data_IF_376233524128
#
_entry.id   IF_376233524128
#
_cell.length_a   1.000
_cell.length_b   1.000
_cell.length_c   1.000
_cell.angle_alpha   90.00
_cell.angle_beta   90.00
_cell.angle_gamma   90.00
#
_symmetry.space_group_name_H-M   'P 1'
#
loop_
_entity.id
_entity.type
_entity.pdbx_description
1 polymer ?
#
# COMPACT_ATOMS: atom_id res chain seq x y z
N UNK A 1 10.36 -7.54 -2.15
CA UNK A 1 11.30 -8.13 -2.01
C UNK A 1 11.54 -9.36 -2.31
N UNK A 2 11.00 -10.27 -2.66
CA UNK A 2 11.45 -11.48 -3.73
C UNK A 2 12.51 -10.94 -4.35
N UNK A 3 12.11 -10.24 -5.22
CA UNK A 3 13.49 -9.79 -6.31
C UNK A 3 14.84 -9.57 -5.63
N UNK A 4 14.78 -8.69 -4.72
CA UNK A 4 15.89 -8.56 -3.88
C UNK A 4 16.76 -9.75 -3.14
N UNK A 5 15.87 -10.61 -2.48
CA UNK A 5 17.10 -11.76 -2.23
C UNK A 5 17.28 -12.59 -3.43
N UNK A 6 16.21 -12.80 -3.88
CA UNK A 6 16.57 -13.58 -5.13
C UNK A 6 17.30 -13.41 -6.86
N UNK A 7 17.91 -12.08 -6.38
CA UNK A 7 18.63 -11.27 -7.46
C UNK A 7 19.70 -12.07 -7.86
N UNK A 8 20.53 -12.42 -7.13
CA UNK A 8 21.94 -13.09 -7.91
C UNK A 8 21.22 -14.55 -8.29
N UNK A 9 20.53 -14.92 -7.54
CA UNK A 9 20.36 -16.65 -8.28
C UNK A 9 19.54 -16.77 -9.82
N UNK A 10 18.57 -15.57 -9.98
CA UNK A 10 18.07 -15.28 -10.67
C UNK A 10 18.56 -14.81 -12.24
N UNK A 11 19.91 -14.38 -11.81
CA UNK A 11 20.87 -13.50 -12.91
C UNK A 11 22.05 -14.47 -13.33
N UNK A 12 22.39 -15.20 -12.67
CA UNK A 12 23.13 -16.80 -12.67
C UNK A 12 22.19 -17.62 -13.79
N UNK A 13 20.92 -17.65 -13.63
CA UNK A 13 20.45 -18.52 -14.39
C UNK A 13 19.86 -17.74 -15.72
N UNK A 14 20.53 -16.78 -16.38
CA UNK A 14 20.11 -15.88 -17.06
C UNK A 14 18.37 -14.88 -17.35
N UNK A 15 18.39 -14.91 -16.09
CA UNK A 15 16.91 -14.30 -16.46
C UNK A 15 16.93 -12.35 -16.38
N UNK A 16 16.17 -12.30 -17.44
CA UNK A 16 16.56 -10.96 -18.40
C UNK A 16 15.93 -10.01 -17.34
N UNK A 17 15.36 -9.81 -16.51
CA UNK A 17 14.59 -8.65 -15.98
C UNK A 17 14.27 -8.53 -14.60
N UNK A 18 14.80 -8.37 -13.55
CA UNK A 18 14.76 -8.41 -12.39
C UNK A 18 14.16 -6.98 -12.17
N UNK A 19 13.76 -6.85 -11.15
CA UNK A 19 13.04 -5.10 -10.37
C UNK A 19 14.65 -4.25 -10.68
N UNK A 20 15.42 -5.08 -9.76
CA UNK A 20 16.83 -4.25 -9.75
C UNK A 20 17.64 -3.83 -10.57
N UNK A 21 17.24 -4.73 -12.14
CA UNK A 21 17.96 -4.27 -13.42
C UNK A 21 17.22 -3.34 -14.03
N UNK A 22 15.73 -3.45 -13.69
CA UNK A 22 15.06 -2.64 -14.31
C UNK A 22 15.22 -0.95 -13.71
N UNK A 23 15.24 -0.93 -12.01
CA UNK A 23 15.68 0.15 -11.00
C UNK A 23 17.05 0.82 -11.49
N UNK A 24 18.28 -0.38 -12.23
CA UNK A 24 19.33 0.64 -11.98
C UNK A 24 19.35 0.93 -13.07
N UNK A 25 18.59 0.41 -14.29
CA UNK A 25 18.83 0.71 -15.75
C UNK A 25 18.14 2.11 -15.60
N UNK A 26 17.06 2.58 -14.89
CA UNK A 26 15.97 3.59 -15.12
C UNK A 26 16.37 4.60 -14.61
N UNK A 27 17.58 4.21 -13.35
CA UNK A 27 18.01 5.76 -12.64
C UNK A 27 19.59 5.86 -13.05
N UNK A 28 20.36 4.99 -13.34
CA UNK A 28 21.91 4.95 -14.04
C UNK A 28 22.95 4.64 -12.67
N UNK A 29 21.69 4.27 -11.82
CA UNK A 29 22.78 3.82 -10.36
C UNK A 29 23.12 2.35 -10.05
N UNK A 30 23.78 2.16 -8.91
CA UNK A 30 24.55 1.01 -8.95
C UNK A 30 23.70 0.35 -8.30
N UNK A 31 23.89 -1.50 -8.01
CA UNK A 31 23.10 -2.37 -7.39
C UNK A 31 23.02 -2.23 -6.24
N UNK A 32 23.66 -1.15 -5.07
CA UNK A 32 23.38 -1.24 -3.81
C UNK A 32 22.34 -0.03 -3.45
N UNK A 33 22.65 0.88 -4.30
CA UNK A 33 21.41 1.96 -3.79
C UNK A 33 19.93 1.70 -5.05
N UNK A 34 20.28 0.63 -6.07
CA UNK A 34 18.79 0.21 -6.45
C UNK A 34 18.37 -0.89 -4.99
N UNK A 35 19.06 -1.75 -4.64
CA UNK A 35 18.33 -2.27 -3.25
C UNK A 35 17.72 -1.51 -1.93
N UNK A 36 18.82 -0.35 -2.31
CA UNK A 36 18.31 0.73 -0.59
C UNK A 36 16.70 1.59 -1.62
N UNK A 37 17.09 1.95 -2.40
CA UNK A 37 15.89 2.63 -3.21
C UNK A 37 14.34 1.88 -3.30
N UNK A 38 14.83 0.00 -3.46
CA UNK A 38 13.59 -0.83 -3.66
C UNK A 38 13.08 -0.91 -2.57
N UNK A 39 13.80 -0.65 -0.94
CA UNK A 39 13.48 -1.26 0.31
C UNK A 39 13.06 0.11 0.67
N UNK A 40 13.27 1.30 0.44
CA UNK A 40 12.77 2.16 0.56
C UNK A 40 11.06 2.66 0.02
N UNK A 41 11.30 2.19 -1.18
CA UNK A 41 9.48 1.86 -2.07
C UNK A 41 8.73 0.81 -1.39
N UNK A 42 9.16 0.25 -0.84
CA UNK A 42 8.81 -1.06 -0.04
C UNK A 42 8.15 -0.35 1.26
N UNK A 43 8.83 0.24 1.91
CA UNK A 43 8.86 1.25 3.44
C UNK A 43 7.22 2.17 2.98
N UNK A 44 7.74 3.01 2.06
CA UNK A 44 6.69 3.92 1.87
C UNK A 44 5.38 2.90 1.37
N UNK A 45 4.97 2.40 0.63
CA UNK A 45 3.93 1.46 -0.02
C UNK A 45 3.10 0.90 1.09
N UNK A 46 4.26 0.51 2.27
CA UNK A 46 3.68 -0.75 3.22
C UNK A 46 2.90 0.55 4.16
N UNK A 47 3.31 1.39 4.23
CA UNK A 47 2.76 3.05 5.41
C UNK A 47 1.30 3.13 4.58
N UNK A 48 1.44 3.43 2.97
CA UNK A 48 0.14 4.24 2.34
C UNK A 48 -0.43 2.95 2.29
N UNK A 49 -0.59 1.38 2.12
CA UNK A 49 -1.56 0.70 2.56
C UNK A 49 -2.16 0.34 3.97
N UNK A 50 -1.57 0.79 4.83
CA UNK A 50 -1.70 0.52 5.78
C UNK A 50 -2.93 2.01 6.62
N UNK A 51 -2.23 3.13 5.81
CA UNK A 51 -3.28 4.28 6.19
C UNK A 51 -4.39 3.96 5.05
N UNK A 52 -4.57 3.39 3.94
CA UNK A 52 -6.22 3.56 3.58
C UNK A 52 -6.71 2.64 4.29
N UNK A 53 -6.01 1.30 5.29
CA UNK A 53 -7.05 0.26 5.86
C UNK A 53 -7.61 1.26 6.89
N UNK A 54 -7.03 2.25 7.21
CA UNK A 54 -7.53 2.96 8.72
C UNK A 54 -8.27 4.07 8.02
N UNK A 55 -8.88 4.48 6.78
CA UNK A 55 -9.80 5.37 5.94
C UNK A 55 -10.85 4.46 6.26
N UNK A 56 -12.26 5.79 6.72
CA UNK A 56 -13.64 5.17 6.81
C UNK A 56 -13.70 4.56 5.67
N UNK A 57 -14.63 3.35 5.28
CA UNK A 57 -14.85 3.27 3.77
C UNK A 57 -15.81 4.14 3.81
N UNK A 58 -16.58 4.43 2.62
CA UNK A 58 -17.59 5.90 3.02
C UNK A 58 -19.34 4.88 3.06
N UNK A 59 -18.97 3.58 2.92
CA UNK A 59 -20.11 3.12 3.37
C UNK A 59 -20.18 2.84 4.47
N UNK A 60 -19.31 2.83 5.37
CA UNK A 60 -19.34 3.35 7.01
C UNK A 60 -20.00 4.42 7.77
N UNK A 61 -20.88 5.56 6.75
CA UNK A 61 -21.35 5.93 7.60
C UNK A 61 -22.39 5.43 8.04
N UNK A 62 -22.97 5.94 9.33
CA UNK A 62 -24.32 5.02 9.87
C UNK A 62 -25.47 6.05 10.04
N UNK A 63 -25.10 6.87 8.40
CA UNK A 63 -26.35 7.95 8.20
C UNK A 63 -27.02 6.66 7.03
N UNK A 64 -26.40 6.43 6.37
CA UNK A 64 -26.54 5.07 4.82
C UNK A 64 -27.41 4.06 5.50
N UNK A 65 -27.01 3.44 6.79
CA UNK A 65 -28.27 3.01 7.46
C UNK A 65 -29.26 3.25 8.03
N UNK A 66 -30.54 3.53 7.39
CA UNK A 66 -31.41 4.26 7.70
C UNK A 66 -32.17 3.96 9.26
N UNK A 67 -31.03 3.07 10.58
CA UNK A 67 -31.19 3.52 12.03
C UNK A 67 -31.74 4.61 12.60
N UNK A 68 -33.03 4.98 12.35
CA UNK A 68 -33.50 6.32 13.51
C UNK A 68 -33.41 5.84 14.62
N UNK A 69 -32.21 6.83 15.47
CA UNK A 69 -32.30 6.64 16.78
C UNK A 69 -33.97 6.56 17.34
N UNK A 70 -34.10 5.67 18.57
CA UNK A 70 -35.03 5.18 19.23
C UNK A 70 -34.86 6.09 20.57
N UNK A 71 -34.92 7.56 20.37
CA UNK A 71 -34.78 8.44 21.43
C UNK A 71 -34.99 9.59 21.51
N UNK A 72 -35.60 10.62 20.30
CA UNK A 72 -35.84 11.80 20.22
C UNK A 72 -37.80 11.58 21.00
N UNK A 73 -37.92 11.89 21.85
CA UNK A 73 -39.03 12.19 22.10
C UNK A 73 -39.33 13.45 21.36
N UNK A 74 -40.59 13.14 20.51
CA UNK A 74 -41.49 14.11 19.73
C UNK A 74 -42.23 14.59 21.30
N UNK A 75 -42.27 16.09 21.94
CA UNK A 75 -43.47 16.34 22.94
C UNK A 75 -44.49 16.40 22.64
N UNK A 76 -45.56 16.02 22.73
CA UNK A 76 -46.53 15.70 22.49
C UNK A 76 -47.32 17.57 22.60
N UNK A 77 -47.86 18.03 21.27
CA UNK A 77 -48.55 19.17 21.26
C UNK A 77 -49.80 18.35 21.56
N UNK A 78 -50.37 18.37 22.76
CA UNK A 78 -51.70 18.58 23.09
C UNK A 78 -52.17 20.26 23.91
#
# INVERSE_FOLDING_TARGET
>A
MDDIVSHEFEQERGRVASSVECYMKQYGVSKQEAHEGLNNLVEILWKYVNEDMLRPFEGSDASSYGYSQPGANHGLVV
#
